data_IF_379481665006
#
_entry.id   IF_379481665006
#
_cell.length_a   1.000
_cell.length_b   1.000
_cell.length_c   1.000
_cell.angle_alpha   90.00
_cell.angle_beta   90.00
_cell.angle_gamma   90.00
#
_symmetry.space_group_name_H-M   'P 1'
#
loop_
_entity.id
_entity.type
_entity.pdbx_description
1 polymer ?
#
# COMPACT_ATOMS: atom_id res chain seq x y z
N UNK A 1 -2.47 28.58 -27.15
CA UNK A 1 -1.58 27.29 -27.37
C UNK A 1 -2.01 26.62 -25.70
N UNK A 2 -2.87 25.96 -26.17
CA UNK A 2 -3.33 24.78 -25.12
C UNK A 2 -2.19 23.77 -24.60
N UNK A 3 -1.50 23.72 -23.48
CA UNK A 3 -0.85 22.75 -23.06
C UNK A 3 -1.60 21.16 -22.87
N UNK A 4 -1.65 20.23 -23.32
CA UNK A 4 -1.75 19.06 -23.80
C UNK A 4 -1.17 18.53 -22.44
N UNK A 5 -1.87 18.12 -21.66
CA UNK A 5 -1.62 17.15 -19.97
C UNK A 5 -1.35 16.16 -20.85
N UNK A 6 0.12 16.03 -20.59
CA UNK A 6 1.02 14.60 -20.82
C UNK A 6 0.15 13.39 -20.06
N UNK A 7 -0.25 12.98 -20.29
CA UNK A 7 -1.59 11.38 -19.86
C UNK A 7 -0.86 10.53 -19.93
N UNK A 8 0.70 10.51 -19.67
CA UNK A 8 1.72 9.18 -19.84
C UNK A 8 1.55 8.64 -18.38
N UNK A 9 0.88 7.68 -17.64
CA UNK A 9 0.26 6.98 -16.84
C UNK A 9 -1.07 6.59 -16.32
N UNK A 10 -1.36 5.73 -17.24
CA UNK A 10 -2.87 5.58 -16.44
C UNK A 10 -2.71 3.56 -16.83
N UNK A 11 -2.79 3.70 -15.41
CA UNK A 11 -3.21 1.66 -15.21
C UNK A 11 -4.59 1.61 -14.87
N UNK A 12 -4.21 0.35 -15.63
CA UNK A 12 -5.77 -0.46 -15.92
C UNK A 12 -5.92 -1.75 -15.29
N UNK A 13 -6.26 -2.70 -14.89
CA UNK A 13 -6.28 -3.75 -14.38
C UNK A 13 -5.95 -5.08 -13.75
N UNK A 14 -5.96 -5.24 -12.35
CA UNK A 14 -5.52 -5.86 -11.75
C UNK A 14 -6.54 -7.08 -11.21
N UNK A 15 -6.20 -8.07 -11.32
CA UNK A 15 -7.11 -9.49 -10.71
C UNK A 15 -6.58 -9.67 -9.44
N UNK A 16 -7.22 -9.49 -7.99
CA UNK A 16 -6.52 -9.81 -6.87
C UNK A 16 -7.64 -10.04 -5.66
N UNK A 17 -7.16 -10.58 -4.73
CA UNK A 17 -8.19 -10.73 -3.63
C UNK A 17 -6.94 -9.91 -2.46
N UNK A 18 -8.20 -8.98 -1.88
CA UNK A 18 -8.11 -8.39 -0.39
C UNK A 18 -8.80 -8.80 0.32
N UNK A 19 -9.08 -9.59 1.07
CA UNK A 19 -9.74 -9.57 2.27
C UNK A 19 -9.30 -9.12 3.25
N UNK A 20 -9.91 -7.74 3.18
CA UNK A 20 -9.90 -6.98 4.84
C UNK A 20 -10.85 -7.83 5.88
N UNK A 21 -10.69 -8.41 6.69
CA UNK A 21 -11.92 -8.88 7.42
C UNK A 21 -12.12 -7.29 7.98
N UNK A 22 -13.40 -6.71 8.25
CA UNK A 22 -14.02 -5.56 9.18
C UNK A 22 -13.28 -5.85 10.46
N UNK A 23 -12.77 -5.50 11.35
CA UNK A 23 -12.30 -5.47 12.44
C UNK A 23 -14.11 -5.01 13.32
N UNK A 24 -14.91 -6.22 13.28
CA UNK A 24 -16.11 -6.29 14.05
C UNK A 24 -16.16 -6.88 15.32
N UNK A 25 -15.93 -6.68 16.59
CA UNK A 25 -16.42 -7.51 17.65
C UNK A 25 -15.65 -8.23 18.58
N UNK A 26 -14.99 -8.83 19.14
CA UNK A 26 -14.62 -9.33 20.47
C UNK A 26 -14.44 -10.88 19.78
N UNK A 27 -13.78 -11.16 18.65
CA UNK A 27 -14.08 -13.00 18.28
C UNK A 27 -12.93 -13.43 19.27
N UNK A 28 -13.23 -14.62 20.23
CA UNK A 28 -12.59 -15.42 20.75
C UNK A 28 -11.78 -16.37 20.09
N UNK A 29 -11.94 -16.57 18.77
CA UNK A 29 -11.00 -17.16 17.52
C UNK A 29 -10.13 -16.57 16.99
N UNK A 30 -9.28 -17.68 16.57
CA UNK A 30 -7.98 -17.07 15.84
C UNK A 30 -8.68 -17.07 14.44
N UNK A 31 -8.26 -15.42 13.75
CA UNK A 31 -8.55 -15.62 12.24
C UNK A 31 -7.14 -15.98 11.95
N UNK A 32 -7.46 -16.56 10.49
CA UNK A 32 -6.44 -16.89 9.24
C UNK A 32 -6.38 -15.86 7.83
N UNK A 33 -5.51 -15.40 7.42
CA UNK A 33 -6.00 -15.18 6.12
C UNK A 33 -5.29 -15.72 4.96
N UNK A 34 -5.14 -16.24 3.94
CA UNK A 34 -4.15 -17.16 2.59
C UNK A 34 -4.91 -16.06 1.60
N UNK A 35 -4.12 -15.48 1.09
CA UNK A 35 -4.52 -14.69 -0.34
C UNK A 35 -3.59 -14.50 -1.14
N UNK A 36 -3.98 -14.49 -2.76
CA UNK A 36 -2.57 -14.35 -3.37
C UNK A 36 -3.59 -13.42 -4.90
N UNK A 37 -2.81 -11.64 -5.02
CA UNK A 37 -3.47 -11.49 -5.86
C UNK A 37 -2.18 -11.39 -7.27
N UNK A 38 -3.03 -11.19 -8.33
CA UNK A 38 -2.11 -10.79 -9.27
C UNK A 38 -2.52 -9.80 -10.38
N UNK A 39 -1.84 -9.00 -10.03
CA UNK A 39 -1.73 -7.26 -10.16
C UNK A 39 -1.11 -6.91 -12.21
N UNK A 40 -1.74 -6.03 -12.99
CA UNK A 40 -1.15 -5.85 -14.31
C UNK A 40 0.03 -5.06 -13.62
N UNK A 41 0.44 -3.93 -12.51
CA UNK A 41 1.02 -3.20 -12.28
C UNK A 41 1.47 -3.23 -10.98
N UNK A 42 2.12 -2.84 -10.34
CA UNK A 42 1.88 -2.52 -8.85
C UNK A 42 2.25 -1.24 -8.59
N UNK A 43 1.13 -0.29 -8.10
CA UNK A 43 0.78 0.76 -8.00
C UNK A 43 0.78 1.18 -5.86
N UNK A 44 1.48 1.43 -5.45
CA UNK A 44 1.56 1.92 -3.72
C UNK A 44 2.14 3.47 -3.81
N UNK A 45 0.86 4.13 -3.43
CA UNK A 45 0.72 5.53 -2.79
C UNK A 45 1.18 6.38 -4.02
N UNK A 46 0.30 6.19 -5.09
CA UNK A 46 0.82 6.86 -6.09
C UNK A 46 2.29 6.66 -6.88
N UNK A 47 2.76 5.65 -6.46
CA UNK A 47 4.12 5.21 -7.14
C UNK A 47 4.07 3.88 -7.92
N UNK A 48 4.66 4.36 -8.90
CA UNK A 48 4.58 2.96 -9.74
C UNK A 48 5.83 1.75 -9.53
N UNK A 49 5.74 0.90 -8.94
CA UNK A 49 6.44 0.40 -8.16
C UNK A 49 7.49 -0.78 -8.92
N UNK A 50 6.11 -1.37 -10.12
CA UNK A 50 6.80 -2.63 -10.60
C UNK A 50 5.27 -2.83 -11.74
N UNK A 51 5.69 -3.50 -12.67
CA UNK A 51 4.63 -4.46 -14.18
C UNK A 51 4.04 -5.43 -13.42
N UNK A 52 3.61 -6.33 -14.30
CA UNK A 52 2.84 -7.54 -13.65
C UNK A 52 3.36 -8.57 -12.41
N UNK A 53 2.70 -8.73 -11.44
CA UNK A 53 3.36 -9.34 -10.22
C UNK A 53 2.28 -10.08 -9.52
N UNK A 54 2.95 -11.30 -8.93
CA UNK A 54 2.22 -12.10 -8.03
C UNK A 54 2.32 -11.74 -6.60
N UNK A 55 1.30 -11.26 -5.62
CA UNK A 55 1.33 -10.64 -4.73
C UNK A 55 0.75 -11.71 -3.59
N UNK A 56 1.65 -12.41 -3.12
CA UNK A 56 0.86 -13.27 -1.67
C UNK A 56 0.38 -12.73 -0.56
N UNK A 57 -0.40 -12.77 0.38
CA UNK A 57 -0.31 -12.90 1.27
C UNK A 57 -0.83 -14.10 2.29
N UNK A 58 0.00 -13.70 3.76
CA UNK A 58 -0.26 -15.00 4.61
C UNK A 58 -1.01 -13.57 6.22
N UNK A 59 -1.82 -14.10 6.94
CA UNK A 59 -2.29 -12.96 8.20
C UNK A 59 -2.38 -14.33 9.27
N UNK A 60 -2.37 -14.09 10.11
CA UNK A 60 -2.86 -14.42 11.64
C UNK A 60 -3.51 -13.47 12.07
N UNK A 61 -4.78 -13.45 13.01
CA UNK A 61 -5.27 -12.38 13.94
C UNK A 61 -5.98 -13.34 15.17
N UNK A 62 -5.95 -12.15 16.01
CA UNK A 62 -6.75 -12.72 17.62
C UNK A 62 -6.94 -11.38 18.72
N UNK A 63 -8.14 -11.35 18.72
CA UNK A 63 -8.47 -9.87 19.61
C UNK A 63 -8.06 -8.59 19.74
N UNK A 64 -7.94 -8.47 17.47
CA UNK A 64 -8.00 -7.00 17.58
C UNK A 64 -6.14 -6.88 16.86
N UNK A 65 -5.45 -7.88 17.82
CA UNK A 65 -4.32 -8.12 17.01
C UNK A 65 -3.71 -8.93 15.67
N UNK A 66 -2.84 -8.35 14.70
CA UNK A 66 -2.46 -9.33 13.21
C UNK A 66 -1.29 -8.96 13.30
N UNK A 67 -0.95 -10.06 12.54
CA UNK A 67 0.19 -10.17 11.89
C UNK A 67 0.42 -10.72 10.67
N UNK A 68 0.57 -10.13 9.60
CA UNK A 68 0.69 -10.44 8.42
C UNK A 68 1.87 -10.00 7.41
N UNK A 69 2.23 -11.22 6.74
CA UNK A 69 3.42 -11.34 5.95
C UNK A 69 2.85 -11.18 4.38
N UNK A 70 3.28 -10.23 3.48
CA UNK A 70 3.15 -10.06 2.47
C UNK A 70 4.06 -9.44 1.56
N UNK A 71 3.90 -10.47 0.30
CA UNK A 71 4.87 -10.03 -0.95
C UNK A 71 4.69 -9.70 -2.27
N UNK A 72 5.61 -8.84 -2.87
CA UNK A 72 5.66 -8.71 -4.49
C UNK A 72 6.58 -9.97 -5.23
N UNK A 73 6.45 -10.24 -6.19
CA UNK A 73 7.33 -10.51 -7.11
C UNK A 73 7.22 -10.33 -8.66
N UNK A 74 7.68 -9.51 -9.33
CA UNK A 74 7.13 -9.21 -10.80
C UNK A 74 7.75 -9.93 -11.76
N UNK A 75 6.56 -10.26 -12.45
CA UNK A 75 6.84 -11.27 -13.08
C UNK A 75 7.20 -11.27 -14.80
N UNK A 76 7.60 -9.58 -15.71
CA UNK A 76 7.85 -9.43 -16.74
C UNK A 76 8.96 -9.19 -16.91
N UNK A 77 10.45 -8.90 -15.71
CA UNK A 77 11.26 -9.68 -16.11
C UNK A 77 11.93 -10.00 -14.93
N UNK A 78 13.46 -10.17 -15.42
CA UNK A 78 14.16 -11.35 -14.06
C UNK A 78 14.84 -10.46 -12.86
N UNK A 79 14.72 -8.81 -13.38
CA UNK A 79 15.54 -7.56 -12.43
C UNK A 79 14.11 -7.09 -11.42
N UNK A 80 12.75 -7.38 -11.98
CA UNK A 80 11.77 -6.77 -11.19
C UNK A 80 11.77 -6.52 -10.07
N UNK A 81 10.88 -6.36 -9.48
CA UNK A 81 10.64 -5.53 -8.14
C UNK A 81 10.45 -6.39 -7.00
N UNK A 82 10.77 -7.25 -5.71
CA UNK A 82 10.66 -7.71 -4.89
C UNK A 82 10.92 -7.56 -3.89
N UNK A 83 9.56 -7.91 -3.18
CA UNK A 83 9.13 -7.00 -1.78
C UNK A 83 8.89 -8.27 -1.15
N UNK A 84 9.21 -7.67 0.37
CA UNK A 84 8.37 -8.82 1.49
C UNK A 84 8.50 -7.67 2.37
N UNK A 85 6.72 -7.68 3.05
CA UNK A 85 7.04 -6.63 4.81
C UNK A 85 5.72 -7.76 5.62
N UNK A 86 6.53 -7.17 6.43
CA UNK A 86 5.74 -8.03 7.69
C UNK A 86 5.11 -7.02 8.76
N UNK A 87 4.46 -6.99 8.68
CA UNK A 87 2.91 -6.02 9.25
C UNK A 87 2.49 -6.77 10.95
N UNK A 88 2.67 -5.52 11.63
CA UNK A 88 2.25 -6.21 12.95
C UNK A 88 1.43 -4.77 13.53
N UNK A 89 0.26 -5.09 13.63
CA UNK A 89 -1.04 -4.18 14.18
C UNK A 89 -2.00 -4.40 15.34
N UNK A 90 -2.66 -3.24 15.68
CA UNK A 90 -3.61 -3.50 16.34
C UNK A 90 -4.96 -2.56 16.27
N UNK A 91 -6.13 -3.29 16.29
CA UNK A 91 -7.25 -2.51 15.94
C UNK A 91 -8.28 -2.60 16.95
N UNK A 92 -9.27 -1.78 17.26
CA UNK A 92 -10.40 -1.32 17.89
C UNK A 92 -11.03 -0.24 17.97
N UNK A 93 -12.43 -0.40 17.72
CA UNK A 93 -13.50 1.00 17.82
C UNK A 93 -12.70 1.87 16.62
N UNK A 94 -12.17 1.18 15.61
CA UNK A 94 -12.34 2.44 14.33
C UNK A 94 -10.49 2.68 14.32
N UNK A 95 -10.23 2.18 15.15
CA UNK A 95 -8.71 2.73 15.43
C UNK A 95 -7.92 1.68 15.72
N UNK A 96 -6.64 1.78 14.28
CA UNK A 96 -6.05 0.85 14.18
C UNK A 96 -4.67 1.31 14.13
N UNK A 97 -3.16 0.78 15.34
CA UNK A 97 -2.13 1.38 15.17
C UNK A 97 -1.16 0.18 14.67
N UNK A 98 -0.02 0.49 14.36
CA UNK A 98 0.61 -0.39 13.55
C UNK A 98 1.84 -0.03 13.05
N UNK A 99 2.96 -1.54 12.89
CA UNK A 99 3.84 -1.12 12.37
C UNK A 99 4.58 -2.22 10.96
N UNK A 100 5.39 -1.88 10.17
CA UNK A 100 5.32 -2.79 9.12
C UNK A 100 6.80 -2.43 8.98
N UNK A 101 7.23 -3.46 8.82
CA UNK A 101 8.75 -3.70 7.88
C UNK A 101 8.39 -4.08 6.47
N UNK A 102 8.79 -3.44 5.41
CA UNK A 102 9.05 -3.72 4.42
C UNK A 102 10.89 -3.49 3.90
N UNK A 103 10.93 -4.72 3.52
CA UNK A 103 12.10 -5.70 2.66
C UNK A 103 12.13 -5.31 0.97
N UNK A 104 12.91 -4.33 0.58
CA UNK A 104 13.16 -4.04 -0.76
C UNK A 104 14.29 -5.30 -1.40
N UNK A 105 14.03 -6.22 -1.90
CA UNK A 105 15.47 -6.88 -2.53
C UNK A 105 15.79 -5.92 -4.09
N UNK A 106 16.83 -5.00 -3.69
CA UNK A 106 17.28 -3.97 -4.28
C UNK A 106 18.52 -3.96 -4.51
N UNK A 107 19.23 -5.75 -5.22
CA UNK A 107 20.59 -5.42 -6.16
C UNK A 107 20.83 -6.92 -4.85
N UNK A 108 21.73 -6.63 -4.22
CA UNK A 108 22.68 -7.59 -3.19
C UNK A 108 21.85 -7.77 -1.62
N UNK A 109 20.84 -6.55 -1.54
CA UNK A 109 19.98 -6.68 -0.48
C UNK A 109 19.69 -7.97 0.49
N UNK A 110 20.15 -8.55 1.71
CA UNK A 110 20.15 -9.80 2.28
C UNK A 110 18.87 -9.43 3.31
N UNK A 111 17.65 -10.42 3.01
CA UNK A 111 16.89 -10.05 4.13
C UNK A 111 17.73 -9.90 5.94
N UNK A 112 18.16 -10.29 6.45
CA UNK A 112 18.95 -10.25 7.58
C UNK A 112 19.42 -9.05 7.79
N UNK A 113 20.01 -8.37 6.78
CA UNK A 113 20.88 -7.36 7.39
C UNK A 113 20.47 -5.72 7.48
N UNK A 114 20.65 -5.88 8.97
CA UNK A 114 19.71 -4.99 9.80
C UNK A 114 20.75 -3.46 10.09
N UNK A 115 22.01 -3.71 9.22
CA UNK A 115 23.06 -2.45 9.82
C UNK A 115 22.56 -0.76 8.96
N UNK A 116 22.12 0.14 9.89
CA UNK A 116 21.44 1.05 9.15
C UNK A 116 21.93 1.57 8.30
N UNK A 117 23.37 1.50 7.64
CA UNK A 117 23.90 2.01 6.54
C UNK A 117 23.97 0.86 5.03
N UNK A 118 23.33 -0.14 5.33
CA UNK A 118 23.16 -1.20 4.17
C UNK A 118 22.00 -2.01 4.14
N UNK A 119 20.97 -2.06 5.38
CA UNK A 119 19.67 -2.31 5.52
C UNK A 119 19.35 -2.01 4.20
N UNK A 120 18.44 -2.96 3.59
CA UNK A 120 16.98 -2.33 2.66
C UNK A 120 15.90 -2.49 3.19
N UNK A 121 15.62 -2.77 4.56
CA UNK A 121 14.36 -2.45 5.36
C UNK A 121 14.06 -1.23 5.50
N UNK A 122 13.14 -0.96 5.75
CA UNK A 122 11.92 0.41 5.85
C UNK A 122 11.19 0.42 6.62
N UNK A 123 11.26 0.72 8.24
CA UNK A 123 10.27 0.26 9.34
C UNK A 123 9.37 1.38 9.45
N UNK A 124 7.84 1.57 8.87
CA UNK A 124 6.65 2.55 9.12
C UNK A 124 6.10 2.20 10.21
N UNK A 125 5.69 3.24 11.10
CA UNK A 125 4.57 2.93 12.26
C UNK A 125 3.46 3.67 11.14
N UNK A 126 1.95 3.55 12.10
CA UNK A 126 0.71 3.82 11.20
C UNK A 126 -0.11 3.88 12.23
N UNK A 127 -0.72 5.18 12.57
CA UNK A 127 -1.92 5.21 13.16
C UNK A 127 -3.69 5.76 12.13
N UNK A 128 -4.08 4.90 12.19
CA UNK A 128 -5.97 4.97 11.28
C UNK A 128 -6.88 5.11 12.21
N UNK A 129 -8.03 5.88 11.94
CA UNK A 129 -8.76 6.13 12.25
C UNK A 129 -10.39 5.79 11.23
N UNK A 130 -10.86 4.85 11.22
CA UNK A 130 -12.41 4.82 10.14
C UNK A 130 -13.51 5.36 11.30
N UNK A 131 -13.79 6.22 10.63
CA UNK A 131 -15.25 7.37 10.84
C UNK A 131 -16.52 6.56 10.31
N UNK A 132 -16.26 5.06 9.50
CA UNK A 132 -17.45 4.72 8.48
C UNK A 132 -17.76 5.61 6.97
N UNK A 133 -18.05 6.84 7.03
CA UNK A 133 -18.30 7.35 5.85
C UNK A 133 -16.45 7.53 4.81
N UNK A 134 -15.41 7.66 5.83
CA UNK A 134 -14.51 8.04 5.99
C UNK A 134 -13.07 7.32 6.78
N UNK A 135 -12.14 7.21 5.83
CA UNK A 135 -10.99 6.36 6.63
C UNK A 135 -9.93 7.69 6.85
N UNK A 136 -9.07 7.88 7.47
CA UNK A 136 -7.97 8.90 7.62
C UNK A 136 -6.72 7.82 7.99
N UNK A 137 -5.55 7.88 7.01
CA UNK A 137 -4.55 7.00 8.09
C UNK A 137 -3.26 8.27 7.59
N UNK A 138 -2.62 7.83 8.81
CA UNK A 138 -1.02 8.69 8.71
C UNK A 138 -0.09 7.48 9.04
N UNK A 139 1.42 7.45 8.03
CA UNK A 139 1.96 6.73 7.73
C UNK A 139 3.57 7.42 8.43
N UNK A 140 4.37 6.88 8.84
CA UNK A 140 6.02 7.80 9.21
C UNK A 140 6.92 6.49 8.92
N UNK A 141 7.59 6.97 8.16
CA UNK A 141 9.13 5.51 8.07
C UNK A 141 10.09 6.19 9.49
N UNK A 142 10.45 5.62 10.36
CA UNK A 142 11.24 6.08 11.96
C UNK A 142 12.16 5.17 11.73
N UNK A 143 12.98 3.95 10.81
CA UNK A 143 13.97 3.17 10.91
C UNK A 143 14.32 3.14 9.30
N UNK A 144 15.09 2.27 9.37
CA UNK A 144 15.87 1.68 8.25
C UNK A 144 16.62 2.70 6.75
N UNK A 145 16.26 2.09 5.58
CA UNK A 145 16.32 2.79 4.45
C UNK A 145 15.79 4.15 4.08
N UNK A 146 15.25 4.94 5.16
CA UNK A 146 14.16 5.96 4.80
C UNK A 146 14.70 7.16 3.79
N UNK A 147 14.11 7.64 3.30
CA UNK A 147 14.35 8.69 2.53
C UNK A 147 15.27 10.41 2.95
N UNK A 148 15.84 10.96 2.26
CA UNK A 148 16.07 12.22 3.01
C UNK A 148 15.56 13.30 2.89
N UNK A 149 15.78 14.57 3.81
CA UNK A 149 15.37 15.97 3.37
C UNK A 149 16.36 16.70 2.68
N UNK A 150 15.50 17.70 2.80
CA UNK A 150 16.50 18.88 2.44
C UNK A 150 17.90 19.28 2.52
N UNK A 151 18.03 18.84 3.82
CA UNK A 151 19.19 18.81 4.81
C UNK A 151 20.45 17.85 4.20
N UNK A 152 19.88 16.61 3.89
CA UNK A 152 20.73 15.49 3.34
C UNK A 152 20.34 14.63 4.72
N UNK A 153 19.63 15.13 5.74
CA UNK A 153 19.23 13.94 6.78
C UNK A 153 18.16 13.10 6.83
N UNK A 154 18.17 12.03 7.67
CA UNK A 154 16.63 11.20 7.48
C UNK A 154 15.60 11.88 7.67
N UNK A 155 14.69 12.10 6.31
CA UNK A 155 13.91 12.22 6.62
C UNK A 155 12.26 12.12 7.17
N UNK A 156 12.50 10.77 7.89
CA UNK A 156 11.06 10.31 8.34
C UNK A 156 9.89 10.82 7.46
N UNK A 157 10.00 10.01 6.77
CA UNK A 157 9.13 10.08 5.36
C UNK A 157 7.56 9.51 5.66
N UNK A 158 6.71 10.40 5.74
CA UNK A 158 5.45 10.61 6.04
C UNK A 158 4.43 10.64 4.89
N UNK A 159 3.33 10.06 5.01
CA UNK A 159 2.42 9.99 4.24
C UNK A 159 0.92 10.12 5.03
N UNK A 160 0.05 10.74 4.27
CA UNK A 160 -1.34 10.73 4.95
C UNK A 160 -2.16 10.52 4.03
N UNK A 161 -3.03 9.71 3.96
CA UNK A 161 -4.43 9.56 3.16
C UNK A 161 -5.87 9.71 3.66
N UNK A 162 -6.25 9.94 3.01
CA UNK A 162 -8.23 9.61 3.21
C UNK A 162 -8.74 8.70 2.24
N UNK A 163 -9.68 7.88 2.80
CA UNK A 163 -10.66 6.91 1.67
C UNK A 163 -12.12 7.13 2.17
N UNK A 164 -12.41 7.09 1.00
CA UNK A 164 -14.02 7.09 1.27
C UNK A 164 -14.55 5.62 0.52
N UNK A 165 -14.95 5.06 1.15
CA UNK A 165 -15.78 3.60 0.38
C UNK A 165 -17.59 4.24 -0.17
N UNK A 166 -17.56 3.63 -1.60
CA UNK A 166 -19.16 3.98 -1.97
C UNK A 166 -19.28 2.44 -2.65
N UNK A 167 -20.70 2.76 -3.08
CA UNK A 167 -21.39 1.82 -4.05
C UNK A 167 -21.76 2.57 -5.00
N UNK A 168 -21.27 1.85 -6.41
CA UNK A 168 -22.14 2.42 -7.55
C UNK A 168 -21.91 1.34 -9.30
N UNK A 169 -23.14 0.97 -9.63
CA UNK A 169 -23.21 0.26 -10.84
C UNK A 169 -22.69 -1.31 -10.19
N UNK A 170 -23.37 -1.96 -9.33
CA UNK A 170 -22.85 -3.25 -8.77
C UNK A 170 -21.63 -3.71 -8.38
N UNK A 171 -20.66 -2.18 -8.00
CA UNK A 171 -19.56 -2.47 -7.65
C UNK A 171 -19.45 -2.11 -5.93
N UNK A 172 -17.95 -2.23 -5.22
CA UNK A 172 -17.68 -1.79 -4.11
C UNK A 172 -16.86 -0.72 -4.29
N UNK A 173 -16.86 0.44 -4.31
CA UNK A 173 -15.71 1.61 -5.00
C UNK A 173 -14.72 2.15 -3.61
N UNK A 174 -13.72 2.23 -3.70
CA UNK A 174 -12.67 3.65 -3.01
C UNK A 174 -12.94 4.49 -3.67
N UNK A 175 -12.62 6.00 -3.15
CA UNK A 175 -11.69 6.59 -3.39
C UNK A 175 -10.96 7.26 -2.71
N UNK A 176 -9.42 7.54 -2.59
CA UNK A 176 -8.53 7.84 -2.25
C UNK A 176 -7.78 9.03 -2.51
N UNK A 177 -7.78 9.28 -1.33
CA UNK A 177 -6.34 10.76 -1.88
C UNK A 177 -5.36 10.67 -0.73
N UNK A 178 -4.27 11.23 -1.28
CA UNK A 178 -3.12 11.22 -0.57
C UNK A 178 -1.96 12.17 -0.53
N UNK A 179 -1.13 12.46 0.55
CA UNK A 179 -0.20 13.74 0.47
C UNK A 179 1.15 13.00 1.51
N UNK A 180 1.84 13.69 0.81
CA UNK A 180 3.49 13.88 1.49
C UNK A 180 3.22 14.86 1.97
N UNK A 181 3.69 15.23 3.09
CA UNK A 181 3.38 16.58 4.11
C UNK A 181 4.24 17.22 4.28
N UNK A 182 6.00 17.16 4.00
CA UNK A 182 7.02 17.25 3.93
C UNK A 182 8.15 16.60 2.89
N UNK A 183 9.06 17.39 2.64
CA UNK A 183 10.56 17.22 1.92
C UNK A 183 11.11 15.61 2.57
N UNK A 184 11.14 14.83 0.98
CA UNK A 184 11.38 13.48 1.38
C UNK A 184 11.57 13.00 0.31
N UNK A 185 13.29 12.14 -0.08
CA UNK A 185 13.52 11.22 -1.31
C UNK A 185 13.17 10.31 -1.29
N UNK A 186 11.75 9.61 -0.32
CA UNK A 186 11.25 8.13 -0.30
C UNK A 186 10.11 8.41 -1.28
N UNK A 187 9.37 9.33 -1.47
CA UNK A 187 8.44 9.30 -2.47
C UNK A 187 8.70 10.08 -3.21
N UNK A 188 8.18 9.69 -4.89
CA UNK A 188 8.64 10.41 -5.85
C UNK A 188 7.68 11.78 -6.23
N UNK A 189 7.90 12.71 -6.87
CA UNK A 189 7.23 13.26 -7.62
C UNK A 189 7.63 13.30 -9.58
N UNK A 190 6.93 14.02 -9.71
CA UNK A 190 7.35 14.54 -11.66
C UNK A 190 8.89 14.67 -11.82
N UNK A 191 9.55 15.48 -10.57
CA UNK A 191 11.29 15.58 -10.61
C UNK A 191 11.99 14.96 -9.32
N UNK A 192 11.66 13.54 -9.28
CA UNK A 192 12.66 13.05 -8.28
C UNK A 192 11.82 13.20 -7.21
N UNK A 193 12.54 13.58 -6.05
CA UNK A 193 12.14 13.50 -4.75
C UNK A 193 10.85 14.66 -4.18
N UNK A 194 10.05 14.35 -3.61
CA UNK A 194 8.77 15.43 -3.12
C UNK A 194 9.88 16.74 -2.21
N UNK A 195 9.64 17.71 -2.79
CA UNK A 195 10.27 18.64 -1.89
C UNK A 195 9.80 19.51 -0.43
N UNK A 196 8.36 19.38 -0.38
CA UNK A 196 7.70 20.15 0.07
C UNK A 196 6.30 18.96 0.49
N UNK A 197 5.12 19.83 0.96
CA UNK A 197 3.67 19.00 0.71
C UNK A 197 3.02 18.79 -0.68
N UNK A 198 2.95 17.52 -0.72
CA UNK A 198 2.55 17.49 -2.27
C UNK A 198 1.37 16.28 -2.18
N UNK A 199 0.12 16.74 -3.28
CA UNK A 199 -0.65 15.30 -2.91
C UNK A 199 0.16 14.23 -4.60
N UNK A 200 0.11 13.15 -3.80
CA UNK A 200 1.03 11.99 -4.46
C UNK A 200 0.34 11.19 -4.73
N UNK A 201 -0.89 11.02 -4.70
CA UNK A 201 -1.93 10.02 -5.06
C UNK A 201 -2.88 10.44 -4.84
N UNK A 202 -3.85 10.30 -5.90
CA UNK A 202 -5.42 10.60 -6.20
C UNK A 202 -5.98 9.11 -7.01
N UNK A 203 -6.55 8.20 -6.49
CA UNK A 203 -7.56 6.85 -6.53
C UNK A 203 -8.11 6.81 -6.75
N UNK A 204 -9.06 6.13 -7.33
CA UNK A 204 -10.30 5.23 -7.33
C UNK A 204 -10.24 3.56 -8.15
N UNK A 205 -10.77 3.00 -7.04
CA UNK A 205 -10.84 1.56 -7.13
C UNK A 205 -12.05 1.15 -7.13
N UNK A 206 -12.37 0.10 -7.58
CA UNK A 206 -13.79 -1.06 -7.98
C UNK A 206 -12.98 -2.26 -8.04
N UNK A 207 -14.05 -2.90 -7.31
CA UNK A 207 -13.78 -4.77 -6.96
C UNK A 207 -15.36 -5.14 -7.17
N UNK A 208 -15.37 -6.50 -7.76
CA UNK A 208 -16.35 -7.07 -7.68
C UNK A 208 -15.83 -8.39 -7.60
N UNK A 209 -16.93 -9.15 -6.75
CA UNK A 209 -16.96 -10.61 -6.65
C UNK A 209 -17.28 -11.42 -8.20
N UNK A 210 -16.77 -12.12 -8.44
CA UNK A 210 -17.03 -12.42 -9.52
C UNK A 210 -17.45 -14.23 -9.42
N UNK A 211 -18.88 -14.46 -9.28
CA UNK A 211 -18.81 -16.24 -8.67
C UNK A 211 -18.41 -16.65 -9.71
N UNK A 212 -17.90 -18.17 -9.53
CA UNK A 212 -17.57 -18.82 -10.05
C UNK A 212 -18.35 -20.12 -9.83
N UNK A 213 -18.71 -20.74 -8.19
CA UNK A 213 -19.68 -21.48 -8.29
C UNK A 213 -20.22 -21.10 -7.43
N UNK A 214 -21.27 -22.22 -6.56
CA UNK A 214 -22.45 -21.59 -5.56
C UNK A 214 -21.28 -21.27 -4.29
N UNK A 215 -20.11 -21.84 -4.26
CA UNK A 215 -19.12 -21.75 -2.96
C UNK A 215 -18.11 -21.04 -3.45
N UNK A 216 -18.07 -20.94 -4.57
CA UNK A 216 -16.53 -19.95 -4.31
C UNK A 216 -17.10 -18.94 -5.41
N UNK A 217 -16.24 -17.37 -5.43
CA UNK A 217 -16.03 -16.16 -5.88
C UNK A 217 -14.84 -15.98 -6.05
N UNK A 218 -14.56 -15.01 -7.06
CA UNK A 218 -12.99 -14.30 -7.24
C UNK A 218 -13.52 -13.18 -7.15
N UNK A 219 -12.47 -12.31 -6.60
CA UNK A 219 -12.84 -11.01 -6.52
C UNK A 219 -11.75 -10.53 -7.77
N UNK A 220 -12.40 -9.73 -8.35
CA UNK A 220 -11.80 -8.35 -9.49
C UNK A 220 -11.90 -7.02 -8.75
N UNK A 221 -10.54 -6.59 -9.52
CA UNK A 221 -10.56 -5.33 -9.04
C UNK A 221 -9.91 -4.09 -10.43
N UNK A 222 -10.65 -3.17 -10.94
CA UNK A 222 -9.47 -1.90 -11.25
C UNK A 222 -9.36 -0.42 -10.57
N UNK A 223 -8.03 -0.22 -10.98
CA UNK A 223 -7.72 0.93 -10.25
C UNK A 223 -7.36 1.95 -11.51
N UNK A 224 -7.72 3.49 -11.39
CA UNK A 224 -6.82 4.54 -11.58
C UNK A 224 -6.65 4.88 -10.51
N UNK A 225 -5.20 5.59 -10.65
CA UNK A 225 -4.12 6.01 -9.79
C UNK A 225 -3.75 7.31 -10.26
N UNK A 226 -3.34 8.89 -10.36
CA UNK A 226 -2.83 9.24 -10.76
C UNK A 226 -1.87 10.08 -9.57
N UNK A 227 -0.68 10.41 -9.76
CA UNK A 227 0.65 11.53 -8.87
C UNK A 227 0.57 12.51 -9.34
N UNK A 228 -0.14 13.38 -9.12
CA UNK A 228 -0.08 14.85 -9.62
C UNK A 228 0.85 16.02 -9.19
N UNK A 229 1.72 15.45 -8.30
CA UNK A 229 3.09 16.23 -7.64
C UNK A 229 4.43 16.37 -8.59
#
# INVERSE_FOLDING_TARGET
>A
MKKILDMKKMSVLALGLIAFAPAASAQDEVETTIAADVVSQYIWRGQDLGNVSLQPTLGIGYKGFSLTGWGSVGLSKWDDTKEFDLTAAYSTGGLTIGITDYWFNSGDGRYFEYDSHKTSHVFEANVGYDFGPVALNWYTNFAGADGLNKSGKRAYSSYVEASAPFKLGGCDWTATIGAVPYATSFYYGHEGGVKGFAVTNVAVKATKDIKITDTFSVPVFAQIAANPS
#
